data_IF_655824828752
#
_entry.id   IF_655824828752
#
_cell.length_a   1.000
_cell.length_b   1.000
_cell.length_c   1.000
_cell.angle_alpha   90.00
_cell.angle_beta   90.00
_cell.angle_gamma   90.00
#
_symmetry.space_group_name_H-M   'P 1'
#
loop_
_entity.id
_entity.type
_entity.pdbx_description
1 polymer ?
#
# COMPACT_ATOMS: atom_id res chain seq x y z
N UNK A 1 14.90 15.92 -1.81
CA UNK A 1 14.13 14.65 -1.31
C UNK A 1 12.82 15.02 -1.46
N UNK A 2 12.33 14.50 -1.80
CA UNK A 2 10.82 13.89 -2.71
C UNK A 2 9.75 13.94 -1.19
N UNK A 3 8.73 14.29 -1.17
CA UNK A 3 7.48 14.30 0.08
C UNK A 3 6.54 13.03 -0.83
N UNK A 4 6.43 11.97 -0.06
CA UNK A 4 5.61 10.72 -0.98
C UNK A 4 4.33 10.65 0.31
N UNK A 5 2.91 10.44 -0.45
CA UNK A 5 1.86 9.74 0.72
C UNK A 5 1.68 8.34 -0.23
N UNK A 6 1.37 7.16 0.51
CA UNK A 6 1.22 6.23 0.17
C UNK A 6 0.55 5.55 1.11
N UNK A 7 -0.23 4.87 -0.06
CA UNK A 7 -1.65 4.11 0.60
C UNK A 7 -1.23 2.54 0.48
N UNK A 8 -1.40 1.93 1.97
CA UNK A 8 -1.77 0.52 2.13
C UNK A 8 -3.02 -0.40 2.39
N UNK A 9 -3.15 -1.35 1.77
CA UNK A 9 -4.51 -1.47 2.57
C UNK A 9 -4.28 -3.45 1.75
N UNK A 10 -4.95 -3.97 2.94
CA UNK A 10 -4.80 -5.92 2.78
C UNK A 10 -6.09 -5.75 3.21
N UNK A 11 -6.91 -6.81 2.25
CA UNK A 11 -7.77 -7.90 2.79
C UNK A 11 -8.01 -9.09 2.90
N UNK A 12 -6.90 -9.72 3.40
CA UNK A 12 -6.71 -11.40 3.79
C UNK A 12 -6.88 -11.63 5.26
N UNK A 13 -7.10 -13.36 5.50
CA UNK A 13 -6.92 -13.02 6.82
C UNK A 13 -6.09 -12.67 7.92
N UNK A 14 -4.57 -12.49 7.21
CA UNK A 14 -3.35 -12.22 7.97
C UNK A 14 -3.15 -10.37 8.05
N UNK A 15 -4.23 -9.69 7.27
CA UNK A 15 -3.88 -8.33 7.33
C UNK A 15 -2.91 -7.62 7.82
N UNK A 16 -3.62 -7.74 9.24
CA UNK A 16 -2.91 -6.68 10.47
C UNK A 16 -1.54 -6.92 9.73
N UNK A 17 -1.03 -8.60 9.55
CA UNK A 17 0.57 -8.65 9.80
C UNK A 17 0.86 -8.18 8.22
N UNK A 18 -0.16 -8.40 7.19
CA UNK A 18 0.72 -7.85 5.79
C UNK A 18 1.03 -6.59 6.11
N UNK A 19 -0.05 -5.57 6.43
CA UNK A 19 0.24 -4.19 7.01
C UNK A 19 1.35 -3.64 8.08
N UNK A 20 1.27 -4.89 8.88
CA UNK A 20 2.96 -4.04 9.70
C UNK A 20 3.96 -4.60 9.28
N UNK A 21 3.97 -5.77 8.18
CA UNK A 21 5.28 -5.68 7.80
C UNK A 21 5.55 -5.11 6.69
N UNK A 22 4.55 -4.29 5.92
CA UNK A 22 4.73 -3.36 4.65
C UNK A 22 4.98 -1.97 5.17
N UNK A 23 4.75 -1.95 6.38
CA UNK A 23 4.87 -0.26 7.23
C UNK A 23 6.33 -0.26 7.81
N UNK A 24 7.12 -1.92 7.87
CA UNK A 24 8.66 -1.94 8.10
C UNK A 24 9.33 -2.19 7.02
N UNK A 25 8.55 -2.48 6.24
CA UNK A 25 9.55 -2.30 4.69
C UNK A 25 9.90 -0.98 4.52
N UNK A 26 8.68 0.31 4.20
CA UNK A 26 8.56 1.38 3.84
C UNK A 26 9.82 2.26 4.81
N UNK A 27 9.80 1.53 5.53
CA UNK A 27 10.96 1.97 7.11
C UNK A 27 11.96 2.43 6.34
N UNK A 28 12.48 1.23 5.14
CA UNK A 28 13.99 1.15 4.90
C UNK A 28 14.11 1.95 3.92
N UNK A 29 13.00 2.57 3.08
CA UNK A 29 12.84 3.10 1.81
C UNK A 29 13.17 4.49 2.00
N UNK A 30 13.05 5.03 3.34
CA UNK A 30 12.62 6.43 3.20
C UNK A 30 12.62 7.12 4.84
N UNK A 31 12.41 8.13 5.04
CA UNK A 31 12.24 8.48 6.22
C UNK A 31 10.58 8.74 6.41
N UNK A 32 10.22 7.97 7.69
CA UNK A 32 8.59 7.56 7.67
C UNK A 32 8.26 8.93 8.94
N UNK A 33 7.40 10.13 8.01
CA UNK A 33 7.11 11.32 8.55
C UNK A 33 6.29 11.57 9.57
N UNK A 34 5.27 10.49 8.97
CA UNK A 34 3.97 10.23 9.69
C UNK A 34 3.55 9.74 8.90
N UNK A 35 2.45 8.82 10.09
CA UNK A 35 1.35 7.75 9.38
C UNK A 35 -0.15 7.80 9.93
N UNK A 36 -1.12 7.55 9.29
CA UNK A 36 -2.60 7.44 9.13
C UNK A 36 -2.95 6.45 10.76
N UNK A 37 -3.51 6.38 11.21
CA UNK A 37 -4.30 4.99 11.97
C UNK A 37 -4.34 4.48 10.99
N UNK A 38 -4.24 3.04 11.08
CA UNK A 38 -4.85 1.78 10.58
C UNK A 38 -6.56 1.92 10.65
N UNK A 39 -7.33 1.87 9.56
CA UNK A 39 -8.50 1.84 9.61
C UNK A 39 -9.02 0.76 8.97
N UNK A 40 -10.50 0.21 8.96
CA UNK A 40 -11.10 -0.68 8.13
C UNK A 40 -11.86 0.09 7.37
N UNK A 41 -12.24 -1.00 6.32
CA UNK A 41 -13.33 0.00 4.73
C UNK A 41 -14.07 -1.33 4.74
N UNK A 42 -15.64 -1.30 4.17
CA UNK A 42 -15.81 -2.38 3.76
C UNK A 42 -15.39 -2.45 1.86
N UNK A 43 -15.86 -3.84 1.81
CA UNK A 43 -15.01 -4.09 0.48
C UNK A 43 -16.71 -3.45 -0.52
N UNK A 44 -16.07 -3.17 -1.58
CA UNK A 44 -17.41 -2.43 -2.38
C UNK A 44 -17.99 -3.75 -3.40
N UNK A 45 -18.98 -3.72 -3.81
CA UNK A 45 -19.66 -4.28 -4.92
C UNK A 45 -19.48 -6.44 -4.94
N UNK A 46 -19.04 -6.61 -3.50
CA UNK A 46 -19.24 -7.95 -3.12
C UNK A 46 -19.57 -8.06 -1.69
N UNK A 47 -20.58 -8.89 -0.78
CA UNK A 47 -20.58 -9.66 0.37
C UNK A 47 -19.76 -10.31 0.72
N UNK A 48 -19.09 -11.09 0.02
CA UNK A 48 -18.19 -11.83 0.06
C UNK A 48 -16.82 -11.66 -0.03
N UNK A 49 -16.50 -10.94 -0.21
CA UNK A 49 -15.29 -9.93 0.24
C UNK A 49 -14.86 -9.59 1.29
N UNK A 50 -13.37 -9.91 1.95
CA UNK A 50 -13.37 -9.54 2.99
C UNK A 50 -13.38 -8.32 3.03
N UNK A 51 -13.22 -7.51 4.70
CA UNK A 51 -13.27 -5.67 4.95
C UNK A 51 -11.60 -5.65 4.47
N UNK A 52 -11.15 -4.49 3.75
CA UNK A 52 -10.06 -4.22 3.92
C UNK A 52 -9.44 -3.58 5.39
N UNK A 53 -8.08 -3.34 5.43
CA UNK A 53 -7.50 -2.82 6.33
C UNK A 53 -6.56 -1.82 5.57
N UNK A 54 -6.43 -0.06 6.01
CA UNK A 54 -6.07 0.53 5.03
C UNK A 54 -4.90 1.05 5.92
N UNK A 55 -4.02 2.46 5.84
CA UNK A 55 -3.15 2.57 6.12
C UNK A 55 -2.43 4.01 5.40
N UNK A 56 -2.37 5.69 5.60
CA UNK A 56 -1.21 6.49 4.72
C UNK A 56 -0.47 6.50 5.30
N UNK A 57 1.16 6.65 4.79
CA UNK A 57 2.35 7.24 5.41
C UNK A 57 2.84 7.87 4.57
N UNK A 58 3.41 8.79 4.93
CA UNK A 58 4.15 10.01 4.36
C UNK A 58 5.93 9.56 4.88
N UNK A 59 6.31 9.73 3.87
CA UNK A 59 7.67 9.53 3.69
C UNK A 59 8.91 11.10 2.96
N UNK A 60 10.15 10.21 3.79
CA UNK A 60 10.71 11.32 2.94
C UNK A 60 11.39 10.34 1.85
N UNK A 61 11.80 10.95 0.87
CA UNK A 61 13.01 9.71 0.14
C UNK A 61 13.64 10.48 -1.54
N UNK A 62 14.73 9.84 -1.57
CA UNK A 62 15.33 10.88 -2.58
C UNK A 62 15.45 9.85 -4.27
N UNK A 63 14.43 8.68 -3.95
CA UNK A 63 14.27 7.57 -4.77
C UNK A 63 13.59 8.40 -5.87
N UNK A 64 13.34 8.32 -7.12
CA UNK A 64 12.53 8.66 -7.91
C UNK A 64 11.20 8.13 -8.21
N UNK A 65 10.17 8.96 -8.92
CA UNK A 65 9.02 8.78 -8.80
C UNK A 65 8.98 6.51 -9.50
N UNK A 66 9.48 6.47 -10.60
CA UNK A 66 9.66 5.42 -11.15
C UNK A 66 10.56 3.94 -10.30
N UNK A 67 11.07 4.89 -10.12
CA UNK A 67 12.19 3.74 -9.22
C UNK A 67 11.12 3.52 -8.07
N UNK A 68 10.66 3.98 -7.41
CA UNK A 68 9.67 3.91 -6.43
C UNK A 68 8.25 3.07 -6.47
N UNK A 69 7.69 3.44 -7.43
CA UNK A 69 6.89 2.51 -7.89
C UNK A 69 6.90 1.63 -8.54
N UNK A 70 8.42 1.05 -8.67
CA UNK A 70 8.40 -0.38 -9.03
C UNK A 70 9.13 -1.16 -7.49
N UNK A 71 9.66 -0.50 -6.64
CA UNK A 71 10.01 -1.23 -5.71
C UNK A 71 8.66 -1.92 -5.08
N UNK A 72 7.48 -0.70 -5.00
CA UNK A 72 5.88 -0.91 -4.43
C UNK A 72 5.57 -2.20 -5.05
N UNK A 73 5.97 -2.20 -6.07
CA UNK A 73 5.14 -3.23 -7.19
C UNK A 73 5.81 -4.30 -6.74
N UNK A 74 7.03 -4.51 -6.84
CA UNK A 74 8.00 -6.09 -6.02
C UNK A 74 7.36 -6.23 -4.82
N UNK A 75 7.45 -5.58 -3.45
CA UNK A 75 6.42 -5.79 -2.41
C UNK A 75 5.30 -5.97 -2.59
N UNK A 76 4.35 -5.84 -3.26
CA UNK A 76 2.99 -6.41 -3.61
C UNK A 76 3.29 -8.05 -4.20
N UNK A 77 4.20 -7.75 -5.13
CA UNK A 77 4.64 -9.77 -4.84
C UNK A 77 5.33 -10.67 -4.06
N UNK A 78 5.75 -10.14 -2.73
CA UNK A 78 6.55 -10.54 -2.46
C UNK A 78 5.74 -10.67 -1.69
N UNK A 79 4.53 -10.34 -0.66
CA UNK A 79 3.64 -10.15 0.21
C UNK A 79 2.06 -11.53 -0.45
N UNK A 80 2.77 -11.97 -1.84
CA UNK A 80 2.00 -12.72 -2.35
C UNK A 80 0.86 -12.82 -2.83
N UNK A 81 1.18 -11.30 -4.13
CA UNK A 81 -0.45 -10.67 -4.81
C UNK A 81 -0.09 -11.82 -5.74
N UNK A 82 -0.44 -11.99 -6.61
CA UNK A 82 -0.50 -12.44 -8.18
C UNK A 82 -1.30 -11.68 -8.81
N UNK A 83 -1.78 -12.47 -10.77
CA UNK A 83 -2.95 -12.27 -11.50
C UNK A 83 -4.15 -12.66 -10.72
N UNK A 84 -4.59 -14.04 -10.55
CA UNK A 84 -5.30 -14.47 -9.34
C UNK A 84 -5.86 -14.06 -8.38
N UNK A 85 -5.33 -13.17 -7.54
CA UNK A 85 -5.60 -11.81 -6.11
C UNK A 85 -6.68 -11.06 -6.96
N UNK A 86 -6.80 -10.31 -7.94
CA UNK A 86 -7.82 -9.77 -8.61
C UNK A 86 -9.11 -10.37 -8.83
N UNK A 87 -9.23 -11.56 -9.58
CA UNK A 87 -9.93 -12.60 -9.58
C UNK A 87 -10.74 -13.26 -8.64
N UNK A 88 -10.05 -13.16 -7.13
CA UNK A 88 -10.41 -14.18 -6.14
C UNK A 88 -11.29 -12.86 -5.23
N UNK A 89 -10.96 -11.78 -5.29
CA UNK A 89 -11.30 -10.25 -4.29
C UNK A 89 -10.68 -10.35 -3.12
N UNK A 90 -8.89 -11.38 -3.08
CA UNK A 90 -8.53 -11.48 -1.95
C UNK A 90 -7.06 -10.84 -2.34
N UNK A 91 -6.64 -9.76 -1.38
CA UNK A 91 -5.60 -8.84 -2.21
C UNK A 91 -4.40 -8.81 -0.40
N UNK A 92 -3.59 -9.92 -0.72
CA UNK A 92 -2.75 -9.58 0.47
C UNK A 92 -2.04 -8.08 0.78
N UNK A 93 -1.69 -7.65 -0.14
CA UNK A 93 -1.04 -6.65 -0.08
C UNK A 93 -1.77 -5.27 -1.40
N UNK A 94 -1.99 -4.52 -1.24
CA UNK A 94 -2.13 -2.99 -2.20
C UNK A 94 -1.16 -1.61 -1.72
N UNK A 95 -0.30 -1.41 -2.56
CA UNK A 95 0.34 0.05 -1.55
C UNK A 95 0.79 0.97 -3.17
N UNK A 96 0.28 2.17 -3.42
CA UNK A 96 0.57 3.00 -4.31
C UNK A 96 0.39 3.85 -3.58
N UNK A 97 1.46 4.71 -4.47
CA UNK A 97 1.58 6.44 -4.37
C UNK A 97 0.33 6.80 -4.94
N UNK A 98 0.24 7.84 -3.64
CA UNK A 98 -0.99 8.80 -3.81
C UNK A 98 -0.55 10.40 -4.34
N UNK A 99 0.04 10.90 -3.38
CA UNK A 99 0.75 11.98 -3.57
C UNK A 99 1.78 12.08 -4.12
N UNK A 100 2.56 12.86 -4.72
CA UNK A 100 3.79 12.90 -5.29
C UNK A 100 4.04 14.48 -5.46
N UNK A 101 5.19 14.82 -3.95
CA UNK A 101 5.72 15.87 -4.05
C UNK A 101 4.06 17.46 -4.11
N UNK A 102 3.44 16.48 -3.30
CA UNK A 102 2.15 17.97 -3.51
C UNK A 102 1.24 17.72 -4.94
N UNK A 103 1.35 16.47 -5.89
CA UNK A 103 0.56 16.44 -6.44
C UNK A 103 -0.23 15.02 -6.76
N UNK A 104 -1.40 14.86 -6.98
CA UNK A 104 -2.03 13.72 -6.80
C UNK A 104 -1.78 13.13 -8.11
N UNK A 105 -1.78 11.82 -7.27
CA UNK A 105 -1.34 10.86 -8.77
C UNK A 105 -2.59 9.91 -9.01
N UNK A 106 -3.00 10.23 -10.10
CA UNK A 106 -4.37 8.94 -10.48
C UNK A 106 -4.10 8.04 -10.89
N UNK A 107 -5.00 6.78 -10.41
CA UNK A 107 -4.41 5.43 -11.23
C UNK A 107 -5.07 5.46 -12.32
N UNK A 108 -4.80 4.73 -13.31
CA UNK A 108 -5.24 4.67 -14.71
C UNK A 108 -5.82 3.84 -14.78
#
# INVERSE_FOLDING_TARGET
MNTVLISLASNTPDKLRQMNNAFAELQKMGLVAASSSIYETIACGSIKSPNYLNAVVKIFTDTDHQELHNVLKTMEKAHGRTPESKLSGKIPLDIDIVVWNGEIIRPQ
#
